data_IF_618415423477
#
_entry.id   IF_618415423477
#
_cell.length_a   1.000
_cell.length_b   1.000
_cell.length_c   1.000
_cell.angle_alpha   90.00
_cell.angle_beta   90.00
_cell.angle_gamma   90.00
#
_symmetry.space_group_name_H-M   'P 1'
#
loop_
_entity.id
_entity.type
_entity.pdbx_description
1 polymer ?
#
# COMPACT_ATOMS: atom_id res chain seq x y z
N UNK A 1 10.78 13.99 1.64
CA UNK A 1 10.65 12.93 2.32
C UNK A 1 10.23 11.64 1.10
N UNK A 2 10.68 10.63 1.07
CA UNK A 2 10.00 9.78 -0.08
C UNK A 2 9.31 8.71 0.78
N UNK A 3 8.29 7.91 0.62
CA UNK A 3 7.18 7.10 0.59
C UNK A 3 6.62 6.10 0.19
N UNK A 4 6.59 4.94 0.24
CA UNK A 4 6.15 4.17 -0.38
C UNK A 4 4.56 3.64 0.03
N UNK A 5 3.55 3.71 -0.44
CA UNK A 5 2.49 2.70 0.13
C UNK A 5 2.04 1.73 -0.91
N UNK A 6 2.08 0.65 -0.16
CA UNK A 6 1.79 -0.76 -0.92
C UNK A 6 0.39 -1.22 -0.17
N UNK A 7 -0.58 -2.09 -1.23
CA UNK A 7 -2.14 -2.04 -1.06
C UNK A 7 -1.91 -3.22 -1.53
N UNK A 8 -2.11 -4.65 -0.65
CA UNK A 8 -2.49 -6.01 -1.42
C UNK A 8 -3.51 -6.75 -0.96
N UNK A 9 -4.83 -7.00 -1.92
CA UNK A 9 -5.82 -7.79 -1.88
C UNK A 9 -5.87 -8.94 -2.48
N UNK A 10 -6.35 -10.11 -1.27
CA UNK A 10 -5.99 -11.32 -2.15
C UNK A 10 -7.49 -12.11 -1.68
N UNK A 11 -7.84 -13.19 -2.25
CA UNK A 11 -9.05 -13.99 -1.50
C UNK A 11 -9.30 -15.14 -2.66
N UNK A 12 -9.94 -16.40 -2.53
CA UNK A 12 -10.50 -16.98 -3.02
C UNK A 12 -11.60 -16.71 -4.38
N UNK A 13 -11.37 -17.40 -5.66
CA UNK A 13 -12.30 -16.88 -6.77
C UNK A 13 -12.43 -18.51 -7.35
N UNK A 14 -13.59 -18.39 -7.76
CA UNK A 14 -14.02 -19.43 -8.92
C UNK A 14 -13.28 -18.96 -9.95
N UNK A 15 -12.82 -20.20 -10.23
CA UNK A 15 -12.43 -20.56 -11.88
C UNK A 15 -12.56 -22.02 -12.01
N UNK A 16 -13.41 -22.22 -13.04
CA UNK A 16 -13.98 -23.14 -13.96
C UNK A 16 -13.16 -24.21 -13.97
N UNK A 17 -13.48 -25.25 -13.67
CA UNK A 17 -12.36 -26.91 -13.85
C UNK A 17 -11.27 -26.57 -12.55
N UNK A 18 -10.95 -25.56 -11.56
CA UNK A 18 -10.22 -25.83 -10.57
C UNK A 18 -10.88 -25.42 -9.39
N UNK A 19 -10.44 -26.41 -8.25
CA UNK A 19 -10.71 -26.39 -6.91
C UNK A 19 -9.80 -25.35 -6.26
N UNK A 20 -10.21 -24.65 -5.18
CA UNK A 20 -9.16 -23.64 -4.49
C UNK A 20 -8.38 -22.72 -4.86
N UNK A 21 -9.16 -21.82 -6.11
CA UNK A 21 -8.30 -20.93 -6.81
C UNK A 21 -8.33 -19.62 -5.92
N UNK A 22 -7.04 -19.05 -5.81
CA UNK A 22 -6.92 -17.81 -5.45
C UNK A 22 -6.45 -16.98 -6.00
N UNK A 23 -6.89 -15.77 -6.07
CA UNK A 23 -5.72 -14.00 -6.94
C UNK A 23 -5.92 -13.23 -5.53
N UNK A 24 -4.59 -12.53 -5.72
CA UNK A 24 -3.98 -11.45 -5.25
C UNK A 24 -4.12 -10.66 -6.12
N UNK A 25 -4.12 -8.83 -6.07
CA UNK A 25 -3.51 -7.76 -6.39
C UNK A 25 -3.08 -7.32 -5.86
N UNK A 26 -2.04 -7.05 -5.87
CA UNK A 26 -0.89 -5.44 -5.59
C UNK A 26 -1.24 -4.27 -6.60
N UNK A 27 -0.93 -3.37 -5.65
CA UNK A 27 -0.90 -1.68 -6.33
C UNK A 27 0.33 -0.85 -5.45
N UNK A 28 1.42 -0.98 -5.88
CA UNK A 28 2.22 0.26 -5.18
C UNK A 28 2.24 1.46 -5.91
N UNK A 29 2.24 2.47 -4.75
CA UNK A 29 3.03 4.03 -5.27
C UNK A 29 3.89 4.66 -4.46
N UNK A 30 4.37 5.37 -4.81
CA UNK A 30 5.56 6.44 -4.42
C UNK A 30 5.08 7.80 -4.13
N UNK A 31 5.21 8.95 -3.34
CA UNK A 31 4.99 9.60 -3.11
C UNK A 31 5.94 10.62 -2.53
N UNK A 32 6.61 11.98 -3.26
CA UNK A 32 7.88 12.52 -2.73
C UNK A 32 6.57 13.77 -1.77
N UNK A 33 6.73 13.53 -0.25
CA UNK A 33 5.88 14.38 0.70
C UNK A 33 7.37 15.26 1.59
N UNK A 34 6.40 16.68 2.01
CA UNK A 34 7.08 17.37 2.97
C UNK A 34 7.15 16.38 4.36
N UNK A 35 7.72 17.40 5.41
CA UNK A 35 8.30 16.87 6.67
C UNK A 35 7.17 16.57 7.35
N UNK A 36 6.59 18.10 6.84
CA UNK A 36 5.12 18.77 7.90
C UNK A 36 3.94 17.79 7.30
N UNK A 37 3.65 16.35 6.75
CA UNK A 37 3.10 15.93 6.43
C UNK A 37 2.75 14.94 7.88
N UNK A 38 1.37 15.03 7.88
CA UNK A 38 0.98 14.55 8.96
C UNK A 38 0.47 12.84 8.73
N UNK A 39 0.44 11.98 9.92
CA UNK A 39 -0.57 10.75 9.65
C UNK A 39 -1.73 10.68 8.73
N UNK A 40 -2.10 11.83 9.34
CA UNK A 40 -4.07 11.52 8.65
C UNK A 40 -4.05 11.41 6.91
N UNK A 41 -3.18 12.79 6.38
CA UNK A 41 -2.84 13.15 5.31
C UNK A 41 -2.09 11.46 4.71
N UNK A 42 -1.53 10.87 5.38
CA UNK A 42 -0.86 9.75 5.01
C UNK A 42 -2.27 8.71 4.77
N UNK A 43 -2.67 8.67 5.64
CA UNK A 43 -3.98 7.50 5.45
C UNK A 43 -5.05 8.03 4.51
N UNK A 44 -5.41 8.71 4.64
CA UNK A 44 -6.13 9.61 3.30
C UNK A 44 -4.92 9.02 1.91
N UNK A 45 -4.20 8.72 1.84
CA UNK A 45 -3.27 8.36 0.38
C UNK A 45 -3.75 6.63 0.35
N UNK A 46 -3.62 6.61 1.80
CA UNK A 46 -3.66 4.18 1.80
C UNK A 46 -5.17 4.36 1.25
N UNK A 47 -5.97 5.23 2.25
CA UNK A 47 -7.52 4.73 1.94
C UNK A 47 -7.73 5.19 0.21
N UNK A 48 -6.87 5.70 -0.62
CA UNK A 48 -7.77 6.03 -2.03
C UNK A 48 -6.95 5.02 -2.92
N UNK A 49 -5.82 4.25 -2.36
CA UNK A 49 -5.69 3.12 -2.77
C UNK A 49 -6.07 2.22 -2.52
N UNK A 50 -6.65 1.74 -1.14
CA UNK A 50 -8.04 0.66 -1.16
C UNK A 50 -8.65 0.65 -1.82
N UNK A 51 -9.29 1.95 -2.29
CA UNK A 51 -10.67 2.31 -3.27
C UNK A 51 -9.85 1.87 -4.72
N UNK A 52 -8.87 2.12 -5.25
CA UNK A 52 -8.42 1.90 -6.32
C UNK A 52 -8.62 0.32 -6.39
N UNK A 53 -7.98 -0.35 -5.40
CA UNK A 53 -7.91 -1.69 -5.53
C UNK A 53 -8.72 -3.08 -5.31
N UNK A 54 -10.07 -2.18 -4.44
CA UNK A 54 -11.55 -2.95 -4.25
C UNK A 54 -12.39 -2.53 -5.46
N UNK A 55 -11.94 -1.45 -6.12
CA UNK A 55 -12.61 -1.35 -7.47
C UNK A 55 -12.37 -2.13 -8.56
N UNK A 56 -10.87 -2.39 -8.64
CA UNK A 56 -10.84 -3.58 -9.70
C UNK A 56 -10.57 -5.57 -9.30
N UNK A 57 -10.82 -5.29 -7.80
CA UNK A 57 -11.24 -6.57 -7.01
C UNK A 57 -11.95 -6.95 -6.07
N UNK A 58 -13.37 -6.82 -6.33
CA UNK A 58 -14.77 -7.12 -5.70
C UNK A 58 -14.47 -7.95 -4.25
N UNK A 59 -14.97 -7.79 -3.50
CA UNK A 59 -15.06 -8.76 -2.04
C UNK A 59 -13.51 -9.46 -2.00
N UNK A 60 -12.36 -8.72 -1.58
CA UNK A 60 -11.29 -9.44 -1.71
C UNK A 60 -11.31 -10.15 0.28
N UNK A 61 -10.62 -11.13 0.50
CA UNK A 61 -10.90 -12.16 1.82
C UNK A 61 -10.09 -11.15 2.51
N UNK A 62 -9.17 -10.27 2.03
CA UNK A 62 -8.28 -9.23 2.83
C UNK A 62 -7.88 -7.85 2.22
N UNK A 63 -8.04 -7.25 2.92
CA UNK A 63 -7.12 -5.94 1.59
C UNK A 63 -6.54 -5.28 2.73
N UNK A 64 -4.49 -5.47 2.79
CA UNK A 64 -4.22 -5.01 3.36
C UNK A 64 -3.05 -3.61 3.00
N UNK A 65 -3.03 -2.17 3.87
CA UNK A 65 -1.76 -1.61 3.58
C UNK A 65 -0.54 -1.40 4.32
N UNK A 66 0.80 -1.04 4.20
CA UNK A 66 2.10 -1.09 4.00
C UNK A 66 2.49 0.70 4.20
N UNK A 67 2.91 1.12 4.81
CA UNK A 67 3.69 2.62 4.52
C UNK A 67 4.99 2.16 4.78
N UNK A 68 5.38 2.50 4.15
CA UNK A 68 7.50 2.90 4.45
C UNK A 68 8.18 3.73 4.27
N UNK A 69 8.86 3.88 5.24
CA UNK A 69 9.71 5.64 5.17
C UNK A 69 10.75 4.41 5.71
N UNK A 70 11.52 4.74 4.55
CA UNK A 70 13.47 5.09 5.23
C UNK A 70 13.83 6.34 5.59
N UNK A 71 15.23 5.87 5.87
CA UNK A 71 15.78 6.98 6.60
C UNK A 71 17.05 6.37 6.99
N UNK A 72 18.07 6.95 7.17
CA UNK A 72 19.59 6.43 7.46
C UNK A 72 20.11 7.89 8.64
N UNK A 73 21.09 7.52 9.51
CA UNK A 73 21.38 8.22 10.46
C UNK A 73 23.11 8.71 9.97
N UNK A 74 22.65 10.00 9.91
CA UNK A 74 24.34 10.65 8.82
C UNK A 74 24.58 11.85 10.56
N UNK A 75 25.52 12.09 10.32
CA UNK A 75 26.36 12.62 11.40
C UNK A 75 25.69 13.19 12.93
N UNK A 76 24.66 12.47 13.48
CA UNK A 76 23.71 12.06 14.26
C UNK A 76 22.40 12.91 14.03
N UNK A 77 22.26 13.54 13.25
CA UNK A 77 20.83 13.39 12.15
C UNK A 77 20.11 12.38 11.15
N UNK A 78 18.73 12.16 11.55
CA UNK A 78 18.02 11.74 10.81
C UNK A 78 18.40 12.14 9.63
N UNK A 79 18.47 11.54 8.58
CA UNK A 79 18.55 11.56 6.60
C UNK A 79 17.16 11.09 6.43
N UNK A 80 16.03 11.14 5.74
CA UNK A 80 15.20 10.48 5.03
C UNK A 80 15.47 10.09 3.74
N UNK A 81 15.42 8.83 3.32
CA UNK A 81 15.91 8.09 2.15
C UNK A 81 15.00 8.33 1.01
N UNK A 82 15.63 9.03 -0.20
CA UNK A 82 14.85 8.36 -1.39
C UNK A 82 14.26 10.02 -1.85
#
# INVERSE_FOLDING_TARGET
>A
MKIEIEVRAFGEVEVQGSEDAYKGVELMRVHKLSKDTTLGEVETLLSTLFGEVENGYNNPKQCLGKITIRAKKENGEIVYLG
#
